data_IF_231626518238
#
_entry.id   IF_231626518238
#
_cell.length_a   1.000
_cell.length_b   1.000
_cell.length_c   1.000
_cell.angle_alpha   90.00
_cell.angle_beta   90.00
_cell.angle_gamma   90.00
#
_symmetry.space_group_name_H-M   'P 1'
#
loop_
_entity.id
_entity.type
_entity.pdbx_description
1 polymer ?
#
# COMPACT_ATOMS: atom_id res chain seq x y z
N UNK A 1 24.43 1.72 -8.50
CA UNK A 1 23.94 2.61 -7.59
C UNK A 1 24.65 3.58 -6.88
N UNK A 2 24.35 4.92 -6.35
CA UNK A 2 24.66 5.38 -5.28
C UNK A 2 23.79 5.15 -4.13
N UNK A 3 25.08 4.53 -2.94
CA UNK A 3 24.39 4.43 -1.48
C UNK A 3 23.04 4.53 -0.69
N UNK A 4 22.66 6.13 -1.03
CA UNK A 4 21.57 6.42 -0.83
C UNK A 4 20.34 6.02 -1.59
N UNK A 5 20.16 5.40 -2.59
CA UNK A 5 18.69 4.80 -3.59
C UNK A 5 18.72 3.21 -2.70
N UNK A 6 20.05 2.71 -2.66
CA UNK A 6 19.72 1.34 -1.79
C UNK A 6 19.47 1.45 -0.75
N UNK A 7 19.34 2.49 -0.33
CA UNK A 7 19.10 2.72 1.32
C UNK A 7 17.36 2.70 1.49
N UNK A 8 16.70 3.68 0.47
CA UNK A 8 15.40 4.29 0.45
C UNK A 8 15.22 3.10 -0.03
N UNK A 9 15.31 1.64 -0.86
CA UNK A 9 14.64 0.77 -1.35
C UNK A 9 14.87 -0.13 -0.71
N UNK A 10 16.00 -0.53 0.40
CA UNK A 10 15.60 -1.35 1.87
C UNK A 10 14.91 -1.11 2.77
N UNK A 11 14.74 0.41 3.21
CA UNK A 11 13.32 0.73 3.81
C UNK A 11 11.99 0.48 3.50
N UNK A 12 11.81 0.92 1.80
CA UNK A 12 10.48 0.64 1.38
C UNK A 12 10.16 -1.04 1.12
N UNK A 13 11.00 -1.50 1.41
CA UNK A 13 11.34 -3.41 1.40
C UNK A 13 10.71 -4.08 2.76
N UNK A 14 11.65 -3.08 3.71
CA UNK A 14 11.23 -3.68 5.05
C UNK A 14 9.76 -3.06 5.84
N UNK A 15 9.19 -2.01 5.03
CA UNK A 15 7.94 -1.60 5.47
C UNK A 15 7.05 -2.46 4.80
N UNK A 16 7.05 -3.31 3.58
CA UNK A 16 6.46 -4.18 3.10
C UNK A 16 6.26 -5.36 4.00
N UNK A 17 7.88 -5.43 4.41
CA UNK A 17 7.75 -6.90 4.85
C UNK A 17 6.95 -6.87 6.17
N UNK A 18 7.18 -5.71 7.01
CA UNK A 18 6.11 -5.15 8.52
C UNK A 18 4.87 -5.61 7.82
N UNK A 19 4.23 -5.01 6.94
CA UNK A 19 2.58 -4.80 6.48
C UNK A 19 2.41 -6.19 6.53
N UNK A 20 3.45 -7.17 5.67
CA UNK A 20 2.96 -8.48 5.05
C UNK A 20 3.14 -9.24 6.74
N UNK A 21 3.98 -9.25 7.76
CA UNK A 21 4.19 -10.16 9.05
C UNK A 21 3.05 -9.90 9.67
N UNK A 22 3.08 -8.36 9.58
CA UNK A 22 2.10 -7.98 10.23
C UNK A 22 0.25 -8.29 10.75
N UNK A 23 0.20 -8.59 8.82
CA UNK A 23 -1.04 -9.02 8.67
C UNK A 23 -1.34 -10.53 8.81
N UNK A 24 -0.33 -10.72 8.71
CA UNK A 24 -0.23 -12.84 8.86
C UNK A 24 -0.46 -13.04 10.69
N UNK A 25 0.22 -11.91 11.44
CA UNK A 25 0.28 -12.05 12.69
C UNK A 25 -1.23 -11.90 13.52
N UNK A 26 -2.08 -10.55 12.37
CA UNK A 26 -3.68 -10.52 13.35
C UNK A 26 -4.58 -11.36 12.45
N UNK A 27 -4.00 -12.13 11.67
CA UNK A 27 -5.47 -12.95 10.39
C UNK A 27 -6.04 -13.67 11.55
N UNK A 28 -5.32 -15.16 12.54
CA UNK A 28 -5.98 -15.59 13.50
C UNK A 28 -6.97 -14.63 14.51
N UNK A 29 -6.53 -13.44 14.99
CA UNK A 29 -7.15 -12.80 15.93
C UNK A 29 -8.55 -12.22 15.49
N UNK A 30 -8.00 -11.61 14.12
CA UNK A 30 -8.99 -10.84 14.01
C UNK A 30 -10.44 -11.66 13.87
N UNK A 31 -9.87 -13.04 13.05
CA UNK A 31 -11.03 -14.08 12.65
C UNK A 31 -11.70 -14.31 14.50
N UNK A 32 -10.77 -14.82 15.25
CA UNK A 32 -11.11 -14.88 16.68
C UNK A 32 -12.42 -13.63 16.96
N UNK A 33 -12.13 -12.68 16.97
CA UNK A 33 -12.67 -11.40 17.24
C UNK A 33 -14.00 -10.81 16.41
N UNK A 34 -14.16 -11.82 15.32
CA UNK A 34 -15.40 -11.73 14.23
C UNK A 34 -15.21 -10.58 13.80
N UNK A 35 -14.14 -10.25 13.36
CA UNK A 35 -13.81 -8.60 12.21
C UNK A 35 -14.36 -9.12 10.70
N UNK A 36 -14.30 -9.90 10.58
CA UNK A 36 -14.79 -10.78 8.90
C UNK A 36 -16.05 -9.80 8.56
N UNK A 37 -15.98 -8.78 7.60
CA UNK A 37 -16.90 -8.25 7.58
C UNK A 37 -17.87 -8.43 6.22
N UNK A 38 -17.80 -9.44 5.79
CA UNK A 38 -18.41 -10.56 4.61
C UNK A 38 -19.46 -11.50 4.87
N UNK A 39 -20.78 -11.75 4.67
CA UNK A 39 -21.10 -12.74 5.12
C UNK A 39 -20.50 -14.00 4.76
N UNK A 40 -20.22 -14.02 2.77
CA UNK A 40 -19.81 -15.03 2.27
C UNK A 40 -18.34 -14.26 1.72
N UNK A 41 -17.32 -14.37 2.49
CA UNK A 41 -15.86 -14.57 1.81
C UNK A 41 -15.35 -15.07 -0.07
N UNK A 42 -16.26 -15.94 -0.21
CA UNK A 42 -16.45 -16.79 -1.42
C UNK A 42 -16.77 -15.54 -2.62
N UNK A 43 -17.87 -15.18 -2.34
CA UNK A 43 -18.70 -14.59 -3.18
C UNK A 43 -17.62 -13.66 -3.93
N UNK A 44 -17.21 -14.01 -5.49
CA UNK A 44 -16.71 -12.51 -6.31
C UNK A 44 -17.40 -11.37 -6.32
N UNK A 45 -18.73 -11.18 -6.11
CA UNK A 45 -19.61 -10.16 -6.15
C UNK A 45 -18.97 -8.84 -5.43
N UNK A 46 -18.48 -9.82 -3.83
CA UNK A 46 -17.74 -8.78 -2.88
C UNK A 46 -16.53 -7.74 -3.74
N UNK A 47 -15.83 -8.29 -4.56
CA UNK A 47 -14.92 -7.47 -5.11
C UNK A 47 -15.51 -6.18 -6.23
N UNK A 48 -16.44 -6.64 -6.58
CA UNK A 48 -16.99 -5.31 -7.12
C UNK A 48 -17.87 -4.42 -6.69
N UNK A 49 -18.29 -4.82 -5.11
CA UNK A 49 -19.08 -4.13 -4.47
C UNK A 49 -17.76 -2.90 -4.26
N UNK A 50 -16.87 -3.85 -3.62
CA UNK A 50 -15.63 -2.80 -2.79
C UNK A 50 -14.31 -2.04 -3.60
N UNK A 51 -14.86 -2.27 -5.31
CA UNK A 51 -14.20 -1.42 -6.49
C UNK A 51 -15.39 -0.35 -6.57
N UNK A 52 -16.50 -0.15 -6.31
CA UNK A 52 -17.56 0.55 -6.70
C UNK A 52 -16.81 1.26 -5.29
N UNK A 53 -16.75 0.52 -3.88
CA UNK A 53 -16.63 1.81 -3.05
C UNK A 53 -15.48 2.51 -2.69
N UNK A 54 -14.48 1.95 -3.82
CA UNK A 54 -12.87 2.98 -3.84
C UNK A 54 -13.33 4.04 -4.67
N UNK A 55 -14.40 3.53 -6.01
CA UNK A 55 -14.27 4.76 -6.89
C UNK A 55 -15.28 5.66 -6.37
N UNK A 56 -16.62 5.25 -5.34
CA UNK A 56 -17.51 5.88 -4.52
C UNK A 56 -16.20 7.23 -3.79
N UNK A 57 -15.52 6.96 -2.65
CA UNK A 57 -14.63 7.36 -2.13
C UNK A 57 -13.69 8.04 -2.32
N UNK A 58 -13.03 8.10 -4.23
CA UNK A 58 -12.21 8.62 -4.40
C UNK A 58 -12.86 9.71 -5.11
N UNK A 59 -14.41 9.74 -6.17
CA UNK A 59 -14.99 10.26 -5.99
C UNK A 59 -15.43 11.47 -5.07
N UNK A 60 -15.77 10.89 -3.71
CA UNK A 60 -15.93 11.80 -2.87
C UNK A 60 -14.61 12.71 -2.24
N UNK A 61 -13.44 12.39 -2.52
CA UNK A 61 -12.10 13.01 -1.82
C UNK A 61 -11.97 13.97 -3.15
N UNK A 62 -12.52 13.64 -4.24
CA UNK A 62 -12.19 14.60 -5.72
C UNK A 62 -13.15 15.85 -5.32
N UNK A 63 -14.37 15.35 -4.77
CA UNK A 63 -15.22 16.89 -4.65
C UNK A 63 -14.83 17.65 -3.47
N UNK A 64 -14.39 17.00 -2.20
CA UNK A 64 -13.90 17.41 -1.26
C UNK A 64 -12.81 18.41 -1.46
N UNK A 65 -11.64 17.96 -2.54
CA UNK A 65 -10.45 18.42 -2.84
C UNK A 65 -11.13 19.97 -3.84
N UNK A 66 -12.34 19.79 -4.83
CA UNK A 66 -12.35 20.84 -5.47
C UNK A 66 -13.53 21.92 -4.83
N UNK A 67 -13.63 22.17 -3.55
CA UNK A 67 -14.35 22.78 -2.50
C UNK A 67 -13.61 23.14 -1.37
N UNK A 68 -12.11 22.95 -1.88
CA UNK A 68 -11.14 23.20 -0.81
C UNK A 68 -11.10 22.90 0.55
N UNK A 69 -12.02 21.70 0.77
CA UNK A 69 -11.97 20.43 2.24
C UNK A 69 -11.02 20.38 3.26
N UNK A 70 -9.45 20.76 3.25
CA UNK A 70 -8.50 20.30 2.94
C UNK A 70 -8.52 19.28 4.32
N UNK A 71 -8.83 20.28 5.33
CA UNK A 71 -9.00 20.21 6.87
C UNK A 71 -9.90 18.94 7.13
N UNK A 72 -10.69 19.00 6.41
CA UNK A 72 -12.00 17.37 6.72
C UNK A 72 -11.64 16.92 5.81
N UNK A 73 -10.82 16.79 4.84
CA UNK A 73 -10.05 15.58 4.40
C UNK A 73 -8.92 14.84 5.21
N UNK A 74 -8.30 15.47 6.15
CA UNK A 74 -6.95 15.18 6.89
C UNK A 74 -7.38 14.69 7.83
N UNK A 75 -8.58 15.23 8.47
CA UNK A 75 -9.62 14.96 9.58
C UNK A 75 -10.08 13.40 9.72
N UNK A 76 -10.87 13.29 8.20
CA UNK A 76 -11.28 11.99 8.33
C UNK A 76 -10.11 10.41 8.13
N UNK A 77 -9.10 11.31 7.52
CA UNK A 77 -8.20 9.78 6.94
C UNK A 77 -7.63 10.21 8.26
N UNK A 78 -7.14 11.17 9.41
CA UNK A 78 -6.51 10.44 10.86
C UNK A 78 -7.80 10.08 11.51
N UNK A 79 -9.10 10.61 11.65
CA UNK A 79 -10.08 9.45 12.71
C UNK A 79 -9.86 8.18 11.48
N UNK A 80 -10.23 7.66 10.35
CA UNK A 80 -10.30 6.43 10.17
C UNK A 80 -8.98 5.73 10.87
N UNK A 81 -7.66 6.46 10.20
CA UNK A 81 -6.49 6.04 10.94
C UNK A 81 -6.33 5.48 12.32
N UNK A 82 -6.91 6.51 13.00
CA UNK A 82 -6.97 6.18 14.74
C UNK A 82 -7.71 4.83 14.94
N UNK A 83 -8.90 4.67 14.00
CA UNK A 83 -9.91 3.69 13.81
C UNK A 83 -9.37 2.09 13.56
N UNK A 84 -8.46 2.13 12.77
CA UNK A 84 -7.90 1.08 12.50
C UNK A 84 -6.76 0.88 13.03
N UNK A 85 -5.52 1.44 13.85
CA UNK A 85 -4.82 1.32 15.02
C UNK A 85 -5.17 0.88 15.84
N UNK A 86 -6.96 1.49 16.44
CA UNK A 86 -7.90 0.43 17.74
C UNK A 86 -7.89 -0.80 17.01
N UNK A 87 -8.70 -1.10 15.94
CA UNK A 87 -8.66 -2.66 15.41
C UNK A 87 -7.59 -3.29 15.76
N UNK A 88 -6.15 -3.22 15.55
CA UNK A 88 -4.71 -3.82 15.44
C UNK A 88 -4.59 -3.84 17.00
N UNK A 89 -4.59 -2.55 17.86
CA UNK A 89 -4.25 -2.84 19.35
C UNK A 89 -5.16 -3.82 19.97
N UNK A 90 -6.27 -3.52 19.60
CA UNK A 90 -7.27 -4.60 20.02
C UNK A 90 -7.25 -5.93 20.57
N UNK A 91 -6.86 -6.23 19.04
CA UNK A 91 -6.25 -7.41 18.53
C UNK A 91 -5.07 -8.22 19.16
N UNK A 92 -4.84 -6.98 19.10
CA UNK A 92 -3.24 -7.73 19.93
C UNK A 92 -2.89 -7.30 21.69
N UNK A 93 -3.45 -6.04 22.43
CA UNK A 93 -3.52 -5.83 23.94
C UNK A 93 -4.83 -6.65 24.29
N UNK A 94 -4.66 -7.19 25.95
CA UNK A 94 -5.62 -7.38 26.40
C UNK A 94 -6.14 -6.79 26.96
N UNK A 95 -6.16 -5.62 26.92
CA UNK A 95 -6.57 -4.18 28.07
C UNK A 95 -7.36 -3.43 26.83
N UNK A 96 -8.48 -3.24 26.45
CA UNK A 96 -9.39 -2.30 25.84
C UNK A 96 -8.62 -1.04 25.76
N UNK A 97 -8.85 -0.46 26.80
CA UNK A 97 -8.83 1.14 27.33
C UNK A 97 -7.31 1.37 26.64
N UNK A 98 -6.42 0.52 27.54
CA UNK A 98 -4.85 0.77 26.42
C UNK A 98 -5.11 0.64 24.85
N UNK A 99 -5.40 -0.18 24.42
CA UNK A 99 -5.57 -0.58 22.53
C UNK A 99 -6.31 1.00 22.71
N UNK A 100 -7.53 1.93 23.27
CA UNK A 100 -7.78 3.30 22.65
C UNK A 100 -7.12 4.58 22.89
N UNK A 101 -6.02 4.22 24.25
CA UNK A 101 -5.04 5.22 24.32
C UNK A 101 -3.95 5.34 23.55
N UNK A 102 -3.28 4.01 22.93
CA UNK A 102 -2.43 3.82 22.22
C UNK A 102 -3.12 4.55 20.33
N UNK A 103 -4.22 4.05 20.41
CA UNK A 103 -4.46 4.49 19.10
C UNK A 103 -5.11 5.79 18.79
N UNK A 104 -5.52 6.50 20.01
CA UNK A 104 -5.48 8.06 20.11
C UNK A 104 -4.25 8.79 19.68
N UNK A 105 -3.15 8.06 20.68
CA UNK A 105 -1.95 8.69 20.27
C UNK A 105 -1.60 8.63 19.26
N UNK A 106 -1.68 7.47 18.29
CA UNK A 106 -1.25 7.16 17.24
C UNK A 106 -1.93 8.85 15.82
N UNK A 107 -3.16 8.74 16.20
CA UNK A 107 -4.20 9.72 15.85
C UNK A 107 -3.69 11.16 16.46
N UNK A 108 -3.12 11.81 17.31
CA UNK A 108 -3.10 12.62 17.84
C UNK A 108 -1.22 13.21 17.51
N UNK A 109 -0.74 11.68 17.12
CA UNK A 109 0.69 12.18 16.83
C UNK A 109 0.75 12.39 15.15
N UNK A 110 -0.51 11.96 14.72
CA UNK A 110 -0.12 12.27 12.95
C UNK A 110 -1.46 14.41 12.54
N UNK A 111 -2.11 14.21 13.80
CA UNK A 111 -1.96 15.50 14.01
C UNK A 111 -1.62 16.84 14.53
N UNK A 112 -0.59 16.64 15.09
CA UNK A 112 0.50 17.30 15.91
C UNK A 112 1.76 17.61 15.35
N UNK A 113 2.37 16.13 14.67
CA UNK A 113 3.58 15.90 14.76
C UNK A 113 3.69 15.37 13.58
N UNK A 114 3.17 15.37 11.69
CA UNK A 114 3.13 14.61 11.16
C UNK A 114 4.42 14.72 10.12
N UNK A 115 5.85 14.29 11.01
CA UNK A 115 7.30 13.73 10.22
C UNK A 115 7.14 12.22 9.44
N UNK A 116 8.18 12.35 8.95
CA UNK A 116 8.36 10.74 7.75
C UNK A 116 7.78 9.77 8.96
N UNK A 117 8.72 9.56 9.61
CA UNK A 117 8.71 8.30 10.42
C UNK A 117 7.26 7.86 11.06
N UNK A 118 6.81 8.81 11.46
CA UNK A 118 5.35 8.52 12.23
C UNK A 118 4.33 8.54 10.98
N UNK A 119 4.23 9.05 9.97
CA UNK A 119 3.95 8.79 8.62
C UNK A 119 4.02 7.39 8.71
N UNK A 120 5.40 6.74 8.34
CA UNK A 120 5.65 5.52 7.73
C UNK A 120 5.17 4.24 9.27
N UNK A 121 5.44 5.12 10.00
CA UNK A 121 5.05 3.32 11.15
C UNK A 121 3.41 3.50 11.49
N UNK A 122 2.92 4.61 11.50
CA UNK A 122 1.09 4.81 11.51
C UNK A 122 0.27 4.09 9.76
N UNK A 123 1.17 4.44 9.21
CA UNK A 123 1.30 3.34 7.42
C UNK A 123 1.38 2.39 7.58
N UNK A 124 2.58 1.30 7.67
CA UNK A 124 2.95 0.69 8.27
C UNK A 124 2.12 -0.34 9.25
N UNK A 125 1.49 0.02 9.99
CA UNK A 125 0.36 -0.68 11.15
C UNK A 125 -0.92 -0.50 10.44
N UNK A 126 -1.43 0.33 10.01
CA UNK A 126 -2.83 0.55 8.88
C UNK A 126 -3.05 -0.72 7.90
N UNK A 127 -1.24 -0.55 7.29
CA UNK A 127 -1.39 -1.35 6.49
C UNK A 127 -1.38 -2.74 6.37
N UNK A 128 -0.70 -3.23 7.74
CA UNK A 128 -0.67 -4.68 8.50
C UNK A 128 -2.47 -4.85 8.92
N UNK A 129 -3.08 -4.12 9.88
CA UNK A 129 -4.41 -4.18 10.12
C UNK A 129 -5.56 -4.08 8.89
N UNK A 130 -5.52 -3.07 7.72
CA UNK A 130 -6.25 -3.64 6.53
C UNK A 130 -6.25 -4.31 5.64
N UNK A 131 -4.69 -4.96 5.48
CA UNK A 131 -4.88 -6.19 4.63
C UNK A 131 -4.91 -7.72 5.45
N UNK A 132 -4.96 -7.16 7.25
CA UNK A 132 -5.49 -8.65 7.67
C UNK A 132 -6.67 -9.01 7.61
N UNK A 133 -7.47 -7.26 7.48
CA UNK A 133 -9.47 -7.45 7.57
C UNK A 133 -9.76 -7.52 6.22
N UNK A 134 -8.83 -6.87 5.22
CA UNK A 134 -9.44 -7.79 3.72
C UNK A 134 -8.89 -8.65 3.53
N UNK A 135 -7.97 -9.50 4.15
CA UNK A 135 -7.26 -10.73 3.62
C UNK A 135 -8.60 -11.96 4.42
N UNK A 136 -9.10 -11.60 5.88
CA UNK A 136 -9.93 -12.70 6.44
C UNK A 136 -11.52 -12.74 5.48
N UNK A 137 -11.58 -11.41 5.07
CA UNK A 137 -12.94 -10.72 4.44
C UNK A 137 -13.11 -11.49 2.62
N UNK A 138 -12.05 -11.61 2.11
CA UNK A 138 -11.99 -12.16 0.87
C UNK A 138 -11.47 -13.41 0.77
N UNK A 139 -12.21 -14.46 -0.08
CA UNK A 139 -11.96 -15.62 -0.35
C UNK A 139 -10.56 -15.35 -1.18
N UNK A 140 -10.04 -16.75 -1.65
CA UNK A 140 -9.04 -16.57 -2.83
C UNK A 140 -9.68 -16.48 -3.87
N UNK A 141 -10.88 -16.44 -4.54
CA UNK A 141 -10.99 -15.95 -5.81
C UNK A 141 -11.64 -14.43 -5.84
N UNK A 142 -12.42 -14.07 -4.61
CA UNK A 142 -12.36 -12.58 -4.75
C UNK A 142 -11.02 -11.68 -4.61
N UNK A 143 -10.18 -11.98 -3.80
CA UNK A 143 -9.14 -11.47 -3.82
C UNK A 143 -8.00 -11.46 -4.92
N UNK A 144 -8.09 -12.78 -5.75
CA UNK A 144 -7.73 -12.49 -7.09
C UNK A 144 -8.01 -11.46 -8.31
N UNK A 145 -9.64 -11.66 -8.46
CA UNK A 145 -10.33 -10.75 -9.08
C UNK A 145 -9.88 -9.02 -8.49
N UNK A 146 -9.96 -9.07 -7.61
CA UNK A 146 -9.77 -7.62 -7.07
C UNK A 146 -8.37 -7.13 -7.43
N UNK A 147 -7.45 -7.83 -7.16
CA UNK A 147 -5.91 -7.52 -7.34
C UNK A 147 -5.90 -7.56 -9.01
N UNK A 148 -6.17 -8.49 -9.81
CA UNK A 148 -6.21 -8.29 -11.27
C UNK A 148 -7.09 -7.04 -12.12
N UNK A 149 -8.25 -6.58 -11.27
CA UNK A 149 -8.74 -5.80 -11.76
C UNK A 149 -8.17 -4.65 -11.90
N UNK A 150 -7.44 -4.13 -10.23
CA UNK A 150 -6.75 -2.64 -9.30
C UNK A 150 -5.17 -2.96 -10.56
N UNK A 151 -4.17 -4.11 -10.72
CA UNK A 151 -3.29 -4.25 -11.58
C UNK A 151 -3.87 -3.58 -13.10
N UNK A 152 -4.71 -4.12 -14.21
CA UNK A 152 -5.15 -3.73 -14.77
C UNK A 152 -5.11 -2.47 -15.09
N UNK A 153 -6.23 -1.81 -14.04
CA UNK A 153 -6.52 -0.33 -14.03
C UNK A 153 -5.43 0.14 -13.90
N UNK A 154 -4.16 0.00 -13.01
CA UNK A 154 -2.94 0.82 -13.12
C UNK A 154 -1.87 0.79 -14.38
N UNK A 155 -1.90 -0.53 -14.84
CA UNK A 155 -1.62 -0.53 -15.70
C UNK A 155 -2.43 0.62 -17.39
N UNK A 156 -3.24 0.33 -17.41
CA UNK A 156 -4.00 0.80 -18.33
C UNK A 156 -3.71 3.12 -18.00
N UNK A 157 -4.26 3.44 -16.88
CA UNK A 157 -3.50 4.52 -16.46
C UNK A 157 -2.25 5.04 -16.50
N UNK A 158 -1.28 4.25 -16.35
CA UNK A 158 0.07 4.78 -15.95
C UNK A 158 0.70 4.76 -17.88
N UNK A 159 -0.27 3.21 -18.71
CA UNK A 159 0.97 3.41 -19.77
C UNK A 159 0.19 4.22 -21.28
N UNK A 160 -1.23 3.99 -21.37
CA UNK A 160 -2.50 4.36 -21.93
C UNK A 160 -2.82 5.73 -21.51
N UNK A 161 -3.50 5.88 -20.64
CA UNK A 161 -4.44 7.52 -20.61
C UNK A 161 -2.83 8.39 -19.72
N UNK A 162 -2.08 7.97 -19.16
CA UNK A 162 -1.05 9.21 -18.18
C UNK A 162 -1.62 10.32 -17.40
N UNK A 163 -2.77 9.92 -16.99
CA UNK A 163 -3.99 10.40 -15.96
C UNK A 163 -2.96 10.71 -14.65
N UNK A 164 -2.55 9.76 -13.98
CA UNK A 164 -1.48 9.88 -13.00
C UNK A 164 -0.11 10.75 -12.72
N UNK A 165 0.12 11.19 -14.11
CA UNK A 165 1.37 12.20 -14.53
C UNK A 165 0.36 13.75 -13.92
N UNK A 166 -0.67 14.15 -14.78
CA UNK A 166 -1.51 15.32 -14.82
C UNK A 166 -1.97 15.90 -13.13
N UNK A 167 -2.67 15.15 -12.21
CA UNK A 167 -2.92 14.77 -10.84
C UNK A 167 -1.60 15.20 -9.82
N UNK A 168 -0.84 15.68 -10.37
CA UNK A 168 0.62 15.91 -9.32
C UNK A 168 0.60 17.20 -8.44
N UNK A 169 -0.43 17.80 -9.19
CA UNK A 169 -0.63 19.33 -8.39
C UNK A 169 -1.63 19.00 -7.26
N UNK A 170 -2.25 18.74 -6.43
CA UNK A 170 -3.30 18.57 -5.57
C UNK A 170 -3.22 18.01 -4.55
N UNK A 171 -2.24 17.10 -4.20
CA UNK A 171 -2.19 15.60 -3.43
C UNK A 171 -1.30 15.78 -2.45
N UNK A 172 -0.01 16.93 -2.66
CA UNK A 172 1.08 16.42 -2.14
C UNK A 172 1.08 17.37 -0.48
N UNK A 173 0.45 18.78 -0.92
CA UNK A 173 0.21 18.86 0.57
C UNK A 173 -0.32 18.67 1.52
N UNK A 174 -1.02 17.64 1.98
CA UNK A 174 -1.78 16.86 2.98
C UNK A 174 -0.84 16.21 3.74
N UNK A 175 -0.07 16.18 3.66
CA UNK A 175 0.93 15.48 4.83
C UNK A 175 -0.08 14.14 5.54
N UNK A 176 -0.52 13.14 4.59
CA UNK A 176 -0.97 12.07 5.10
C UNK A 176 -0.53 10.73 4.78
N UNK A 177 -1.40 9.88 5.71
CA UNK A 177 -0.30 8.36 5.64
C UNK A 177 -1.20 7.42 4.80
N UNK A 178 -1.85 7.97 3.72
CA UNK A 178 -1.84 7.06 2.79
C UNK A 178 -0.39 7.19 1.26
N UNK A 179 0.53 8.07 1.85
CA UNK A 179 1.83 7.82 0.90
C UNK A 179 2.96 7.77 1.76
N UNK A 180 3.26 6.52 1.95
CA UNK A 180 4.90 6.67 2.38
C UNK A 180 6.14 7.70 1.82
N UNK A 181 6.85 7.56 3.35
CA UNK A 181 7.79 8.66 2.64
C UNK A 181 8.91 8.05 3.20
N UNK A 182 10.03 7.55 1.78
CA UNK A 182 10.79 7.11 2.58
C UNK A 182 12.35 8.02 2.31
N UNK A 183 12.86 8.54 3.00
CA UNK A 183 14.12 9.58 2.92
C UNK A 183 15.48 8.23 2.44
N UNK A 184 16.26 8.79 1.68
CA UNK A 184 17.28 9.20 1.23
C UNK A 184 18.42 9.04 2.00
N UNK A 185 18.61 9.76 3.21
CA UNK A 185 19.07 10.09 4.48
C UNK A 185 18.35 10.68 5.17
N UNK A 186 19.08 10.48 6.73
CA UNK A 186 18.49 10.57 7.94
C UNK A 186 18.22 11.77 8.26
N UNK A 187 18.91 12.58 7.83
CA UNK A 187 18.51 14.13 8.50
C UNK A 187 17.38 14.36 7.24
N UNK A 188 16.92 14.13 6.96
CA UNK A 188 16.02 14.39 6.29
C UNK A 188 14.50 14.31 6.71
N UNK A 189 14.15 15.91 7.14
CA UNK A 189 12.63 16.14 7.70
C UNK A 189 11.50 16.68 6.64
N UNK A 190 10.41 15.91 6.96
CA UNK A 190 9.12 16.42 6.22
C UNK A 190 8.33 17.81 6.26
N UNK A 191 9.01 18.07 7.63
CA UNK A 191 8.53 19.49 8.16
C UNK A 191 8.86 20.62 7.22
N UNK A 192 10.01 20.51 6.91
CA UNK A 192 10.98 21.32 6.35
C UNK A 192 10.99 21.50 4.88
N UNK A 193 9.89 21.10 4.40
CA UNK A 193 9.63 21.01 2.78
C UNK A 193 8.60 21.70 2.32
N UNK A 194 9.18 22.39 1.49
CA UNK A 194 7.56 23.32 1.09
C UNK A 194 7.35 22.64 -0.50
N UNK A 195 6.25 22.12 -0.35
CA UNK A 195 5.81 21.24 -1.34
C UNK A 195 5.42 22.47 -2.64
N UNK A 196 5.50 23.66 -2.46
CA UNK A 196 5.04 24.85 -3.32
C UNK A 196 6.32 25.06 -4.19
N UNK A 197 7.48 24.54 -3.96
CA UNK A 197 8.82 24.61 -4.79
C UNK A 197 9.43 23.86 -5.96
N UNK A 198 8.78 22.58 -5.89
CA UNK A 198 9.25 21.84 -6.62
C UNK A 198 8.14 21.38 -8.07
N UNK A 199 7.29 22.01 -8.11
CA UNK A 199 6.06 21.64 -8.87
C UNK A 199 6.60 22.64 -10.20
N UNK A 200 7.47 23.51 -9.94
CA UNK A 200 7.62 24.29 -11.37
C UNK A 200 8.93 23.66 -12.38
N UNK A 201 9.38 22.29 -11.65
CA UNK A 201 10.79 22.06 -12.46
C UNK A 201 10.61 21.02 -12.91
N UNK A 202 9.36 20.08 -13.40
CA UNK A 202 9.40 18.95 -13.77
C UNK A 202 8.62 18.97 -15.61
N UNK A 203 8.76 20.30 -16.25
CA UNK A 203 8.02 20.38 -17.01
C UNK A 203 8.64 21.93 -17.40
N UNK A 204 9.67 21.92 -17.99
CA UNK A 204 10.62 22.42 -19.15
C UNK A 204 11.22 21.83 -20.16
N UNK A 205 10.87 21.35 -20.99
CA UNK A 205 11.41 20.99 -22.43
C UNK A 205 10.52 21.59 -23.82
N UNK A 206 9.98 22.68 -23.86
CA UNK A 206 9.75 23.50 -25.68
C UNK A 206 9.73 24.74 -25.45
N UNK A 207 11.18 25.19 -26.32
CA UNK A 207 11.55 26.26 -26.82
C UNK A 207 10.52 27.47 -27.28
N UNK A 208 10.71 28.68 -26.84
CA UNK A 208 10.76 29.74 -27.42
C UNK A 208 10.75 31.00 -26.78
N UNK A 209 11.92 32.25 -26.47
CA UNK A 209 12.11 33.28 -26.81
C UNK A 209 12.44 33.69 -25.79
N UNK A 210 13.13 34.61 -25.05
CA UNK A 210 13.86 36.01 -24.81
C UNK A 210 12.90 36.59 -23.80
N UNK A 211 13.95 36.94 -21.87
CA UNK A 211 14.10 37.73 -21.77
C UNK A 211 14.83 38.06 -20.37
N UNK A 212 15.93 37.80 -19.79
CA UNK A 212 16.19 38.43 -18.73
C UNK A 212 16.08 37.86 -17.61
N UNK A 213 17.24 37.24 -16.71
CA UNK A 213 17.98 37.34 -15.77
C UNK A 213 17.69 36.88 -14.34
N UNK A 214 17.97 36.44 -13.19
CA UNK A 214 18.39 35.76 -12.33
C UNK A 214 18.94 34.60 -12.06
N UNK A 215 20.59 33.90 -11.72
CA UNK A 215 21.17 32.78 -10.75
C UNK A 215 20.39 31.72 -10.27
N UNK A 216 19.92 30.37 -10.34
CA UNK A 216 19.76 29.76 -9.65
C UNK A 216 19.67 28.07 -10.34
N UNK A 217 21.02 27.69 -10.58
CA UNK A 217 21.49 26.54 -11.08
C UNK A 217 20.59 25.26 -10.85
N UNK A 218 19.89 24.64 -11.16
CA UNK A 218 19.48 23.12 -10.64
C UNK A 218 18.66 22.64 -12.13
N UNK A 219 19.01 22.99 -12.79
CA UNK A 219 18.16 21.89 -13.96
C UNK A 219 19.16 20.50 -14.19
N UNK A 220 19.09 19.35 -13.92
CA UNK A 220 19.44 18.34 -14.41
C UNK A 220 19.35 17.38 -12.95
N UNK A 221 18.81 17.14 -11.99
CA UNK A 221 18.48 16.21 -10.77
C UNK A 221 18.23 14.51 -11.57
N UNK A 222 19.81 14.15 -11.50
CA UNK A 222 19.71 12.59 -11.39
C UNK A 222 18.00 12.15 -10.97
N UNK A 223 17.79 10.81 -10.55
CA UNK A 223 16.58 10.72 -10.02
C UNK A 223 17.17 9.63 -8.69
N UNK A 224 18.85 9.46 -8.25
CA UNK A 224 19.53 9.78 -6.96
C UNK A 224 19.56 10.81 -6.50
N UNK A 225 19.26 12.11 -6.79
CA UNK A 225 19.39 13.04 -6.21
C UNK A 225 18.07 13.77 -5.64
N UNK A 226 16.71 12.88 -5.92
CA UNK A 226 15.72 13.20 -5.26
C UNK A 226 15.94 12.67 -3.44
N UNK A 227 15.52 13.72 -2.59
CA UNK A 227 15.77 13.37 -1.00
C UNK A 227 14.88 12.18 -0.75
N UNK A 228 13.54 12.03 -0.97
CA UNK A 228 12.61 11.18 -0.93
C UNK A 228 12.14 10.31 -1.74
N UNK A 229 11.50 9.15 -1.76
CA UNK A 229 10.86 8.11 -2.88
C UNK A 229 9.45 7.99 -2.00
N UNK A 230 8.33 8.89 -2.67
CA UNK A 230 6.93 8.78 -2.29
C UNK A 230 6.36 7.07 -2.41
N UNK A 231 5.80 6.01 -2.08
CA UNK A 231 4.89 5.29 -2.09
C UNK A 231 3.71 4.66 -2.00
N UNK A 232 2.61 4.90 -2.60
CA UNK A 232 1.50 4.36 -1.80
C UNK A 232 1.00 3.24 -0.95
N UNK A 233 0.73 3.80 -0.04
CA UNK A 233 0.47 2.56 1.38
C UNK A 233 -0.44 1.22 0.51
N UNK A 234 -1.27 1.71 -0.70
CA UNK A 234 -2.19 0.65 -1.50
C UNK A 234 -1.20 -0.32 -1.92
N UNK A 235 0.12 0.20 -1.94
CA UNK A 235 1.08 -0.60 -3.13
C UNK A 235 1.60 -1.94 -2.60
N UNK A 236 1.46 -1.48 -0.73
CA UNK A 236 1.64 -1.84 0.06
C UNK A 236 0.85 -3.48 0.66
N UNK A 237 -0.29 -2.63 0.48
CA UNK A 237 -1.73 -3.44 1.20
C UNK A 237 -2.24 -4.47 0.62
N UNK A 238 -2.25 -3.53 -1.03
CA UNK A 238 -2.94 -4.87 -2.49
C UNK A 238 -2.16 -6.27 -2.11
N UNK A 239 -1.11 -6.33 -2.61
CA UNK A 239 -0.50 -7.49 -2.58
C UNK A 239 -0.41 -8.31 -1.19
N UNK A 240 -0.55 -7.52 -0.22
CA UNK A 240 -0.57 -8.13 1.56
C UNK A 240 -2.02 -8.98 1.45
N UNK A 241 -3.52 -8.64 0.76
CA UNK A 241 -4.35 -8.78 0.94
C UNK A 241 -4.22 -10.24 0.37
N UNK A 242 -3.52 -10.44 -0.55
CA UNK A 242 -3.20 -11.83 -1.34
C UNK A 242 -2.60 -12.76 -0.55
N UNK A 243 -1.70 -12.39 0.37
CA UNK A 243 -0.98 -13.24 1.29
C UNK A 243 -1.47 -13.25 2.18
N UNK A 244 -2.47 -12.56 2.95
CA UNK A 244 -3.42 -12.98 4.61
C UNK A 244 -4.33 -13.73 3.71
N UNK A 245 -5.16 -13.63 2.59
CA UNK A 245 -6.07 -14.08 2.16
C UNK A 245 -5.79 -16.04 1.80
N UNK A 246 -4.50 -16.38 1.72
CA UNK A 246 -4.10 -17.24 0.84
C UNK A 246 -3.59 -18.12 2.70
N UNK A 247 -3.12 -17.16 3.61
CA UNK A 247 -2.91 -17.90 4.68
C UNK A 247 -3.95 -18.54 5.55
N UNK A 248 -5.14 -17.42 5.05
CA UNK A 248 -6.50 -17.86 5.85
C UNK A 248 -7.45 -18.66 4.61
N UNK A 249 -7.28 -18.74 3.56
CA UNK A 249 -8.53 -19.72 3.15
C UNK A 249 -7.73 -20.69 2.32
N UNK A 250 -6.33 -21.22 2.29
CA UNK A 250 -5.80 -21.82 1.14
C UNK A 250 -5.60 -23.40 2.53
N UNK A 251 -6.27 -24.52 1.92
CA UNK A 251 -5.65 -25.76 1.87
C UNK A 251 -4.57 -26.38 2.78
N UNK A 252 -3.77 -25.65 1.92
CA UNK A 252 -2.34 -26.11 2.41
C UNK A 252 -2.09 -25.75 3.90
N UNK A 253 -0.95 -27.19 4.44
CA UNK A 253 -0.42 -26.83 5.70
C UNK A 253 0.17 -25.90 6.20
N UNK A 254 0.08 -25.44 7.77
CA UNK A 254 0.42 -24.57 8.46
C UNK A 254 2.04 -24.87 8.29
N UNK A 255 3.24 -24.18 8.21
CA UNK A 255 5.14 -24.57 8.13
C UNK A 255 5.14 -24.23 10.00
N UNK A 256 4.23 -24.26 10.71
CA UNK A 256 4.88 -25.07 11.61
C UNK A 256 5.41 -23.56 13.03
N UNK A 257 5.91 -22.27 11.74
CA UNK A 257 6.06 -21.24 12.49
C UNK A 257 5.34 -20.69 14.23
N UNK A 258 5.69 -21.10 14.95
CA UNK A 258 4.64 -20.26 16.37
C UNK A 258 4.64 -18.91 16.32
N UNK A 259 5.62 -17.94 15.92
CA UNK A 259 5.20 -16.67 15.83
C UNK A 259 4.02 -16.12 14.50
N UNK A 260 4.03 -16.90 14.01
CA UNK A 260 3.06 -16.94 12.50
C UNK A 260 2.52 -18.15 12.07
N UNK A 261 1.47 -18.53 12.85
CA UNK A 261 0.58 -19.74 12.77
C UNK A 261 -0.14 -19.70 11.82
N UNK A 262 -0.96 -18.10 11.32
CA UNK A 262 -1.37 -19.26 9.97
C UNK A 262 -0.63 -19.06 8.44
N UNK A 263 1.00 -18.69 8.81
CA UNK A 263 1.98 -18.56 7.46
C UNK A 263 1.65 -20.29 6.73
N UNK A 264 1.35 -20.38 5.61
CA UNK A 264 1.02 -21.57 5.09
C UNK A 264 2.27 -21.47 3.42
N UNK A 265 2.75 -22.40 2.92
CA UNK A 265 3.75 -22.14 1.86
C UNK A 265 3.02 -21.63 0.51
N UNK A 266 1.86 -21.22 -0.24
CA UNK A 266 0.87 -20.86 -0.61
C UNK A 266 1.22 -18.95 0.04
N UNK A 267 0.68 -18.49 1.10
CA UNK A 267 1.29 -17.31 1.32
C UNK A 267 2.69 -16.67 1.68
N UNK A 268 3.73 -17.59 2.01
CA UNK A 268 5.02 -17.45 1.59
C UNK A 268 5.65 -17.08 0.43
N UNK A 269 5.28 -18.45 -0.68
CA UNK A 269 5.58 -17.69 -2.15
C UNK A 269 5.30 -16.44 -2.46
N UNK A 270 3.41 -16.61 -2.11
CA UNK A 270 2.94 -14.94 -2.13
C UNK A 270 4.00 -13.84 -1.81
N UNK A 271 4.11 -13.77 -0.73
CA UNK A 271 5.04 -12.97 -0.22
C UNK A 271 6.31 -12.89 -1.04
N UNK A 272 7.49 -13.91 -1.11
CA UNK A 272 8.50 -13.98 -1.95
C UNK A 272 8.16 -13.74 -3.58
N UNK A 273 6.94 -13.27 -4.13
CA UNK A 273 6.36 -13.16 -5.08
C UNK A 273 6.07 -11.46 -5.45
N UNK A 274 5.51 -10.75 -4.15
CA UNK A 274 5.64 -9.52 -4.18
C UNK A 274 7.17 -9.05 -4.17
N UNK A 275 7.74 -9.37 -3.30
CA UNK A 275 9.37 -8.81 -3.67
C UNK A 275 9.91 -9.39 -4.64
N UNK A 276 9.91 -10.39 -5.52
CA UNK A 276 10.31 -10.45 -6.73
C UNK A 276 9.66 -8.99 -7.62
N UNK A 277 8.52 -8.92 -7.76
CA UNK A 277 7.48 -7.69 -8.24
C UNK A 277 7.64 -6.38 -7.96
N UNK A 278 8.79 -6.51 -6.69
CA UNK A 278 8.46 -5.25 -6.04
C UNK A 278 10.53 -4.83 -6.36
N UNK A 279 11.22 -6.40 -6.41
CA UNK A 279 12.63 -5.69 -6.96
C UNK A 279 12.68 -5.50 -8.37
N UNK A 280 11.84 -6.12 -9.06
CA UNK A 280 11.65 -5.57 -10.90
C UNK A 280 11.25 -3.97 -11.34
N UNK A 281 9.88 -3.87 -10.21
CA UNK A 281 9.44 -2.48 -10.08
C UNK A 281 10.81 -1.30 -9.90
N UNK A 282 11.54 -1.37 -8.61
CA UNK A 282 12.56 -0.76 -8.49
C UNK A 282 13.66 -0.82 -9.76
N UNK A 283 13.70 -1.67 -10.05
CA UNK A 283 14.77 -1.92 -11.36
C UNK A 283 14.28 -1.30 -12.55
N UNK A 284 12.75 -0.90 -12.81
CA UNK A 284 12.47 -0.12 -14.00
C UNK A 284 12.49 1.04 -13.50
N UNK A 285 11.98 0.95 -12.76
CA UNK A 285 12.19 2.87 -12.04
C UNK A 285 13.18 3.14 -11.83
N UNK A 286 14.92 2.63 -11.72
CA UNK A 286 15.89 3.35 -11.53
C UNK A 286 16.94 3.23 -13.08
N UNK A 287 15.81 2.50 -14.00
CA UNK A 287 16.34 2.98 -15.33
C UNK A 287 15.47 4.50 -16.46
N UNK A 288 15.14 5.52 -15.15
CA UNK A 288 14.38 6.32 -15.85
C UNK A 288 12.87 6.09 -16.22
N UNK A 289 12.20 4.50 -16.20
CA UNK A 289 10.77 4.42 -16.81
C UNK A 289 9.73 4.83 -16.04
N UNK A 290 9.00 5.41 -16.37
CA UNK A 290 7.83 5.22 -15.16
C UNK A 290 6.76 3.79 -15.57
N UNK A 291 6.82 3.30 -14.68
CA UNK A 291 5.69 1.99 -14.78
C UNK A 291 5.04 2.02 -13.58
N UNK A 292 3.89 1.32 -14.35
CA UNK A 292 2.81 0.66 -13.04
C UNK A 292 3.13 -0.17 -12.32
N UNK A 293 3.02 0.20 -10.50
CA UNK A 293 3.58 -0.23 -9.42
C UNK A 293 2.98 -1.71 -9.36
N UNK A 294 1.21 -1.65 -9.26
CA UNK A 294 0.55 -2.67 -8.96
C UNK A 294 0.58 -3.85 -10.16
N UNK A 295 0.56 -3.90 -11.17
CA UNK A 295 0.83 -5.35 -12.02
C UNK A 295 2.30 -5.77 -11.40
N UNK A 296 3.18 -5.39 -11.28
CA UNK A 296 4.24 -6.02 -10.74
C UNK A 296 4.54 -6.95 -9.60
N UNK A 297 3.60 -6.07 -8.31
CA UNK A 297 3.64 -5.99 -7.41
C UNK A 297 2.08 -7.24 -6.84
N UNK A 298 1.31 -7.27 -8.01
CA UNK A 298 -0.10 -7.87 -7.47
C UNK A 298 0.40 -9.32 -8.03
N UNK A 299 0.92 -8.92 -9.71
CA UNK A 299 1.21 -9.98 -10.60
C UNK A 299 2.39 -10.86 -10.01
N UNK A 300 3.21 -10.26 -9.54
CA UNK A 300 4.15 -11.09 -7.81
C UNK A 300 3.56 -12.08 -6.91
N UNK A 301 2.69 -11.21 -6.27
CA UNK A 301 1.87 -11.65 -4.95
C UNK A 301 0.83 -13.22 -5.98
N UNK A 302 0.18 -13.21 -6.96
CA UNK A 302 -0.67 -13.75 -7.45
C UNK A 302 0.17 -15.23 -8.32
N UNK A 303 1.23 -14.87 -9.11
CA UNK A 303 2.20 -15.73 -9.33
C UNK A 303 2.73 -16.54 -8.26
N UNK A 304 3.46 -16.11 -7.19
CA UNK A 304 3.85 -16.66 -5.86
C UNK A 304 3.12 -17.62 -5.65
N UNK A 305 1.59 -17.02 -5.13
CA UNK A 305 0.60 -17.88 -4.80
C UNK A 305 0.19 -19.05 -5.14
N UNK A 306 0.06 -19.25 -6.70
CA UNK A 306 -0.19 -20.02 -7.57
C UNK A 306 0.84 -20.94 -7.86
N UNK A 307 2.06 -20.39 -7.92
CA UNK A 307 3.08 -21.54 -7.88
C UNK A 307 2.99 -21.92 -6.21
N UNK A 308 2.98 -21.41 -5.07
CA UNK A 308 2.93 -21.94 -4.18
C UNK A 308 2.03 -23.22 -3.35
N UNK A 309 1.08 -22.95 -4.34
CA UNK A 309 -0.49 -23.73 -3.81
C UNK A 309 -0.41 -25.09 -4.89
N UNK A 310 0.61 -25.07 -6.12
CA UNK A 310 0.42 -25.83 -7.10
C UNK A 310 1.65 -26.53 -6.13
N UNK A 311 2.63 -26.12 -5.84
CA UNK A 311 3.76 -26.82 -4.75
C UNK A 311 3.23 -27.60 -3.42
N UNK A 312 2.30 -27.08 -3.07
CA UNK A 312 1.76 -27.29 -1.39
C UNK A 312 0.89 -28.44 -2.17
N UNK A 313 0.64 -29.31 -3.56
CA UNK A 313 -0.48 -29.83 -3.49
C UNK A 313 -1.88 -29.36 -3.90
N UNK A 314 -1.90 -27.90 -3.24
CA UNK A 314 -3.24 -28.01 -3.85
C UNK A 314 -4.18 -27.71 -5.23
N UNK A 315 -4.96 -28.35 -5.22
CA UNK A 315 -5.82 -28.31 -6.91
C UNK A 315 -5.70 -26.82 -7.25
N UNK A 316 -5.59 -26.53 -8.62
CA UNK A 316 -5.83 -25.49 -8.98
C UNK A 316 -7.16 -24.66 -8.99
N UNK A 317 -8.12 -25.80 -9.40
CA UNK A 317 -9.98 -25.51 -9.32
C UNK A 317 -9.69 -25.04 -7.15
N UNK A 318 -9.19 -25.25 -6.73
CA UNK A 318 -9.27 -24.93 -5.22
C UNK A 318 -8.58 -23.65 -5.06
N UNK A 319 -7.13 -23.52 -5.85
CA UNK A 319 -6.44 -22.25 -5.58
C UNK A 319 -6.99 -20.73 -6.02
N UNK A 320 -7.56 -20.88 -7.59
CA UNK A 320 -8.70 -20.58 -7.99
C UNK A 320 -9.87 -20.60 -7.26
N UNK A 321 -10.46 -20.51 -6.25
CA UNK A 321 -11.35 -20.24 -5.19
C UNK A 321 -12.69 -20.72 -6.17
N UNK A 322 -12.56 -21.63 -7.44
CA UNK A 322 -13.39 -22.32 -8.17
C UNK A 322 -14.18 -23.16 -7.36
N UNK A 323 -13.98 -23.87 -6.54
CA UNK A 323 -14.58 -25.28 -6.23
C UNK A 323 -15.71 -25.06 -5.68
N UNK A 324 -16.04 -24.35 -4.95
CA UNK A 324 -17.63 -23.88 -4.48
C UNK A 324 -18.47 -24.13 -5.85
N UNK A 325 -17.96 -23.55 -6.97
CA UNK A 325 -19.09 -23.53 -8.18
C UNK A 325 -19.03 -24.27 -9.22
N UNK A 326 -18.49 -25.43 -8.83
CA UNK A 326 -18.38 -26.86 -10.26
C UNK A 326 -18.93 -28.09 -9.34
#
# INVERSE_FOLDING_TARGET
>A
MPRRAYRGVALAALIFLVVQVGALALVPTFFEQGYQTVEDPTDPTNSLLYIGAIIGMTAFMLVAFKYDLDQLIRGIIVFTSGVLAWYVFAAVLPNGLLALALSAVVALALLVYPEWYVIDTAGALMGAGAAGLFGISFGLLPALVLLSILAVYDAISVYKTKHMLDLAEGVMDLRIPVVLVIPTTWSYSLLDEDFARDANDVGENADDGESESADGDDADADPGDRDAFFIGLGDAVMPTVMVASAAFFSSAPSLGIAALPALNLPALLAMVGTFVGFAALMWAVMKGRAHAGLPLLNGGAISGYLVGSVVAGVPLVSALGLAPYL
#
